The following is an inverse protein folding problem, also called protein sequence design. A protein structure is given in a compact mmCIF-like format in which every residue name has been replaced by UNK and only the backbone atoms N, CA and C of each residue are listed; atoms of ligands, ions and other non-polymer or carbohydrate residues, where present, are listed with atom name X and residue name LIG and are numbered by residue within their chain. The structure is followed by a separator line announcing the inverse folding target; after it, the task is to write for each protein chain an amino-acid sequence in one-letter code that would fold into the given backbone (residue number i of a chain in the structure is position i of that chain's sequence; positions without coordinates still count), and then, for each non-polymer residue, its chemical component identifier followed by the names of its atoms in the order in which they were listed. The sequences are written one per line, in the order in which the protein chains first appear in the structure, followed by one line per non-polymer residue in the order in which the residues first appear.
data_IF_841315790232
#
_entry.id   IF_841315790232
#
_cell.length_a   1.000
_cell.length_b   1.000
_cell.length_c   1.000
_cell.angle_alpha   90.00
_cell.angle_beta   90.00
_cell.angle_gamma   90.00
#
_symmetry.space_group_name_H-M   'P 1'
#
loop_
_entity.id
_entity.type
_entity.pdbx_description
1 polymer ?
#
# COMPACT_ATOMS: atom_id res chain seq x y z
N UNK A 1 -4.00 -22.87 -18.17
CA UNK A 1 -3.10 -22.38 -17.62
C UNK A 1 -3.08 -21.37 -16.40
N UNK A 2 -3.03 -22.52 -15.56
CA UNK A 2 -3.43 -21.41 -13.95
C UNK A 2 -2.20 -20.04 -13.70
N UNK A 3 -2.81 -19.23 -13.81
CA UNK A 3 -1.93 -18.11 -13.91
C UNK A 3 -0.60 -18.02 -12.55
N UNK A 4 0.21 -18.11 -12.69
CA UNK A 4 1.06 -17.58 -11.62
C UNK A 4 0.91 -16.53 -10.52
N UNK A 5 0.33 -16.09 -11.01
CA UNK A 5 0.03 -14.28 -10.10
C UNK A 5 -1.81 -14.79 -10.20
N UNK A 6 -2.24 -15.51 -9.74
CA UNK A 6 -4.21 -15.57 -9.60
C UNK A 6 -4.26 -15.07 -8.14
N UNK A 7 -4.56 -13.76 -8.73
CA UNK A 7 -4.98 -12.77 -7.78
C UNK A 7 -4.48 -10.96 -7.79
N UNK A 8 -3.31 -10.88 -8.22
CA UNK A 8 -2.85 -9.82 -8.48
C UNK A 8 -3.33 -8.57 -9.31
N UNK A 9 -4.57 -8.20 -9.43
CA UNK A 9 -5.09 -7.37 -10.36
C UNK A 9 -6.19 -6.40 -9.79
N UNK A 10 -5.49 -5.85 -8.27
CA UNK A 10 -5.75 -4.67 -7.71
C UNK A 10 -5.84 -3.55 -8.63
N UNK A 11 -6.99 -2.35 -8.56
CA UNK A 11 -6.53 -0.80 -8.94
C UNK A 11 -6.71 -0.09 -7.95
N UNK A 12 -6.11 0.93 -8.10
CA UNK A 12 -6.37 2.02 -7.45
C UNK A 12 -6.46 3.42 -8.27
N UNK A 13 -7.67 3.71 -7.54
CA UNK A 13 -7.95 4.76 -8.16
C UNK A 13 -8.71 5.88 -7.24
N UNK A 14 -8.66 7.43 -7.45
CA UNK A 14 -9.40 8.14 -7.26
C UNK A 14 -11.01 8.43 -6.68
N UNK A 15 -11.73 8.49 -6.21
CA UNK A 15 -12.83 8.93 -6.03
C UNK A 15 -13.83 10.01 -4.74
N UNK A 16 -14.42 10.57 -4.96
CA UNK A 16 -14.79 12.29 -3.86
C UNK A 16 -13.33 12.78 -3.37
N UNK A 17 -12.28 13.02 -4.00
CA UNK A 17 -11.11 13.24 -2.91
C UNK A 17 -10.25 11.83 -2.20
N UNK A 18 -10.93 10.38 -2.02
CA UNK A 18 -10.31 9.27 -1.30
C UNK A 18 -9.63 8.52 -2.12
N UNK A 19 -8.49 7.76 -1.49
CA UNK A 19 -7.78 6.63 -2.39
C UNK A 19 -8.99 5.17 -2.22
N UNK A 20 -9.47 4.50 -3.46
CA UNK A 20 -9.95 3.18 -3.28
C UNK A 20 -9.30 2.37 -4.56
N UNK A 21 -8.77 1.06 -3.17
CA UNK A 21 -8.65 -0.05 -4.03
C UNK A 21 -9.95 -0.73 -4.16
N UNK A 22 -9.31 -1.49 -5.58
CA UNK A 22 -10.93 -2.22 -5.81
C UNK A 22 -10.39 -3.37 -6.34
N UNK A 23 -10.89 -4.38 -5.67
CA UNK A 23 -10.56 -6.18 -6.16
C UNK A 23 -11.68 -6.86 -6.65
N UNK A 24 -11.43 -7.72 -7.69
CA UNK A 24 -12.35 -8.89 -8.35
C UNK A 24 -11.86 -10.08 -8.20
N UNK A 25 -13.26 -10.62 -7.27
CA UNK A 25 -12.85 -12.36 -7.76
C UNK A 25 -14.10 -13.31 -7.89
N UNK A 26 -13.61 -14.03 -9.02
CA UNK A 26 -14.71 -15.52 -9.38
C UNK A 26 -14.79 -16.29 -8.22
N UNK A 27 -15.94 -16.52 -7.41
CA UNK A 27 -15.80 -17.83 -6.50
C UNK A 27 -16.91 -18.44 -7.33
N UNK A 28 -16.18 -19.84 -7.45
CA UNK A 28 -16.94 -20.89 -7.97
C UNK A 28 -17.48 -21.58 -6.62
N UNK A 29 -19.03 -20.44 -6.25
CA UNK A 29 -20.10 -21.36 -5.01
C UNK A 29 -20.98 -20.07 -4.93
N UNK A 30 -22.25 -20.56 -4.68
CA UNK A 30 -23.35 -19.40 -4.76
C UNK A 30 -23.18 -18.59 -3.78
N UNK A 31 -24.21 -17.45 -4.15
CA UNK A 31 -24.06 -16.05 -2.97
C UNK A 31 -24.30 -16.63 -1.83
N UNK A 32 -24.91 -17.30 -1.41
CA UNK A 32 -25.38 -17.19 0.21
C UNK A 32 -24.14 -18.17 1.15
N UNK A 33 -23.68 -18.87 0.10
CA UNK A 33 -22.14 -19.17 0.86
C UNK A 33 -21.26 -18.69 0.92
N UNK A 34 -20.92 -17.89 -0.51
CA UNK A 34 -19.96 -16.65 -0.10
C UNK A 34 -20.30 -15.65 0.90
N UNK A 35 -21.78 -15.40 1.21
CA UNK A 35 -22.42 -14.23 2.05
C UNK A 35 -21.98 -14.53 3.15
N UNK A 36 -22.58 -16.11 3.71
CA UNK A 36 -22.03 -16.97 5.00
C UNK A 36 -20.54 -16.67 5.53
N UNK A 37 -19.88 -16.59 4.36
CA UNK A 37 -18.31 -16.26 4.51
C UNK A 37 -17.41 -15.29 5.14
N UNK A 38 -18.46 -14.39 4.39
CA UNK A 38 -18.49 -12.95 4.53
C UNK A 38 -18.49 -11.96 5.70
N UNK A 39 -19.83 -12.68 6.36
CA UNK A 39 -20.36 -12.37 7.73
C UNK A 39 -20.73 -12.87 8.77
N UNK A 40 -20.19 -14.20 9.16
CA UNK A 40 -20.47 -14.99 10.23
C UNK A 40 -19.02 -15.10 10.84
N UNK A 41 -18.82 -14.86 11.85
CA UNK A 41 -17.25 -14.68 13.01
C UNK A 41 -16.48 -15.99 12.61
N UNK A 42 -17.26 -17.00 12.71
CA UNK A 42 -17.16 -18.82 12.65
C UNK A 42 -16.00 -18.77 11.20
N UNK A 43 -16.45 -17.93 9.81
CA UNK A 43 -15.89 -18.08 8.66
C UNK A 43 -14.70 -16.98 8.26
N UNK A 44 -15.00 -15.70 9.03
CA UNK A 44 -14.12 -14.44 8.59
C UNK A 44 -12.93 -14.65 9.66
N UNK A 45 -12.67 -15.42 10.80
CA UNK A 45 -11.66 -15.74 10.84
C UNK A 45 -10.68 -16.55 10.07
N UNK A 46 -10.86 -17.43 8.62
CA UNK A 46 -9.98 -18.09 7.93
C UNK A 46 -9.41 -17.25 7.11
N UNK A 47 -9.73 -15.88 6.90
CA UNK A 47 -9.52 -14.97 5.57
C UNK A 47 -9.44 -13.64 5.88
N UNK A 48 -10.09 -12.78 6.71
CA UNK A 48 -10.22 -11.49 7.35
C UNK A 48 -8.75 -11.16 8.49
N UNK A 49 -8.66 -10.11 8.25
CA UNK A 49 -7.04 -9.80 8.97
C UNK A 49 -7.67 -9.68 10.84
N UNK A 50 -8.84 -9.33 11.20
CA UNK A 50 -9.13 -9.38 12.29
C UNK A 50 -10.30 -10.13 12.99
N UNK A 51 -10.83 -10.69 13.62
CA UNK A 51 -12.07 -11.15 14.61
C UNK A 51 -13.21 -9.56 14.24
N UNK A 52 -14.11 -9.95 13.81
CA UNK A 52 -15.56 -8.88 13.99
C UNK A 52 -16.25 -9.17 14.67
N UNK A 53 -16.93 -7.93 15.87
CA UNK A 53 -17.91 -8.71 16.68
C UNK A 53 -18.88 -7.62 16.74
N UNK A 54 -20.20 -8.10 17.11
CA UNK A 54 -21.37 -6.94 17.02
C UNK A 54 -22.41 -7.23 16.37
N UNK A 55 -23.52 -6.68 15.81
CA UNK A 55 -24.91 -6.50 15.20
C UNK A 55 -24.34 -6.58 13.77
N UNK A 56 -25.14 -7.56 12.99
CA UNK A 56 -25.33 -6.98 11.51
C UNK A 56 -26.30 -6.20 11.14
N UNK A 57 -26.52 -5.28 11.42
CA UNK A 57 -27.53 -4.41 11.05
C UNK A 57 -27.10 -2.32 10.72
N UNK A 58 -27.55 -1.91 10.07
CA UNK A 58 -27.01 -0.59 9.46
C UNK A 58 -27.06 -0.03 10.99
N UNK A 59 -26.12 1.00 11.22
CA UNK A 59 -25.76 1.60 12.32
C UNK A 59 -24.89 1.12 13.56
N UNK A 60 -24.89 -0.65 13.32
CA UNK A 60 -24.71 -1.39 14.35
C UNK A 60 -23.12 -0.83 14.79
N UNK A 61 -22.68 -0.92 15.95
CA UNK A 61 -21.33 -0.62 16.64
C UNK A 61 -20.55 -2.27 15.97
N UNK A 62 -19.19 -1.96 15.83
CA UNK A 62 -18.72 -3.00 15.66
C UNK A 62 -17.02 -3.08 15.60
N UNK A 63 -16.33 -4.52 16.52
CA UNK A 63 -15.41 -4.06 17.14
C UNK A 63 -14.33 -5.20 16.62
N UNK A 64 -12.87 -4.55 16.00
CA UNK A 64 -12.02 -5.65 15.71
C UNK A 64 -11.22 -5.98 16.76
N UNK A 65 -10.62 -7.23 16.28
CA UNK A 65 -9.75 -7.25 17.12
C UNK A 65 -8.59 -8.73 16.62
N UNK A 66 -7.22 -8.20 16.45
CA UNK A 66 -6.43 -8.98 15.50
C UNK A 66 -5.82 -10.51 16.15
N UNK A 67 -4.97 -11.29 15.21
CA UNK A 67 -5.18 -12.30 15.84
C UNK A 67 -4.33 -12.73 16.93
N UNK A 68 -3.26 -11.81 17.30
CA UNK A 68 -2.62 -11.92 18.55
C UNK A 68 -3.74 -11.44 19.89
N UNK A 69 -4.66 -10.83 19.60
CA UNK A 69 -5.56 -10.61 20.66
C UNK A 69 -5.34 -8.89 20.49
N UNK A 70 -4.24 -8.12 20.26
CA UNK A 70 -4.33 -6.69 20.03
C UNK A 70 -5.59 -6.17 19.49
N UNK A 71 -6.12 -5.01 20.39
CA UNK A 71 -7.21 -4.31 20.04
C UNK A 71 -6.87 -3.75 18.61
N UNK A 72 -7.87 -4.30 17.35
CA UNK A 72 -8.18 -3.78 15.95
C UNK A 72 -8.91 -2.67 15.83
N UNK A 73 -9.25 -2.13 16.49
CA UNK A 73 -10.43 -0.73 16.23
C UNK A 73 -11.51 -1.00 16.19
N UNK A 74 -12.65 -0.27 15.79
CA UNK A 74 -13.57 -0.40 16.06
C UNK A 74 -14.64 0.36 14.83
N UNK A 75 -15.46 0.51 14.59
CA UNK A 75 -16.42 0.29 13.31
C UNK A 75 -17.81 0.10 13.46
N UNK A 76 -18.60 0.62 12.02
CA UNK A 76 -20.17 0.64 12.34
C UNK A 76 -20.49 0.31 11.11
N UNK A 77 -21.41 -0.92 10.87
CA UNK A 77 -21.85 -1.27 10.03
C UNK A 77 -22.88 -0.47 8.77
N UNK A 78 -22.20 -0.08 8.09
CA UNK A 78 -22.88 1.23 7.12
C UNK A 78 -24.36 0.72 5.88
N UNK A 79 -23.49 -0.82 5.33
CA UNK A 79 -24.74 -1.58 4.41
C UNK A 79 -24.64 -2.98 4.79
N UNK A 80 -26.12 -3.39 4.99
CA UNK A 80 -26.30 -4.78 5.50
C UNK A 80 -27.41 -5.10 4.61
N UNK A 81 -27.13 -5.95 3.32
CA UNK A 81 -28.18 -6.66 2.01
C UNK A 81 -27.91 -8.08 2.09
N UNK A 82 -28.29 -8.41 2.59
CA UNK A 82 -28.16 -10.16 2.83
C UNK A 82 -28.93 -10.74 1.08
N UNK A 83 -28.22 -11.34 0.49
CA UNK A 83 -26.80 -11.91 0.53
C UNK A 83 -25.76 -10.92 -0.78
N UNK A 84 -26.44 -9.82 -0.65
CA UNK A 84 -25.70 -8.27 -2.02
C UNK A 84 -24.74 -7.69 -1.63
N UNK A 85 -24.67 -7.13 -0.24
CA UNK A 85 -24.09 -6.37 0.32
C UNK A 85 -23.24 -5.96 1.66
N UNK A 86 -22.38 -6.37 1.69
CA UNK A 86 -21.99 -5.46 3.46
C UNK A 86 -20.90 -4.71 3.58
N UNK A 87 -21.18 -3.34 3.35
CA UNK A 87 -20.37 -2.76 4.09
C UNK A 87 -19.89 -1.90 5.60
N UNK A 88 -18.69 -1.66 5.71
CA UNK A 88 -18.87 -1.22 7.22
C UNK A 88 -17.51 -0.26 7.00
N UNK A 89 -17.32 0.80 8.08
CA UNK A 89 -16.25 1.37 8.67
C UNK A 89 -15.19 1.18 9.57
N UNK A 90 -13.88 0.80 9.38
CA UNK A 90 -12.90 0.41 10.03
C UNK A 90 -11.86 1.28 10.15
N UNK A 91 -11.81 2.16 11.55
CA UNK A 91 -10.58 3.20 11.96
C UNK A 91 -11.06 4.55 10.53
N UNK A 92 -12.19 4.77 10.46
CA UNK A 92 -12.27 5.42 9.62
C UNK A 92 -12.50 5.71 8.17
N UNK A 93 -11.85 4.45 7.93
CA UNK A 93 -11.89 4.18 5.82
C UNK A 93 -13.36 3.05 6.06
N UNK A 94 -13.43 3.02 4.59
CA UNK A 94 -14.79 2.36 4.38
C UNK A 94 -14.38 1.07 3.66
N UNK A 95 -14.80 -0.36 3.84
CA UNK A 95 -14.77 -1.19 3.77
C UNK A 95 -16.00 -1.70 2.64
N UNK A 96 -16.69 -2.11 1.28
CA UNK A 96 -17.46 -2.82 0.92
C UNK A 96 -17.56 -3.84 -0.24
N UNK A 97 -18.29 -5.09 0.38
CA UNK A 97 -18.26 -6.27 -0.47
C UNK A 97 -19.16 -6.43 -1.23
N UNK A 98 -19.28 -6.47 -2.19
CA UNK A 98 -20.74 -6.35 -3.30
C UNK A 98 -20.45 -8.07 -3.97
N UNK A 99 -21.75 -8.51 -3.08
CA UNK A 99 -21.80 -10.15 -4.46
C UNK A 99 -22.68 -9.94 -5.55
N UNK A 100 -22.40 -10.49 -6.54
CA UNK A 100 -23.19 -10.34 -7.65
C UNK A 100 -23.34 -12.05 -8.27
N UNK A 101 -24.54 -13.03 -8.37
CA UNK A 101 -24.64 -14.41 -8.76
C UNK A 101 -24.43 -14.43 -10.48
N UNK A 102 -23.36 -14.98 -11.11
CA UNK A 102 -22.57 -15.72 -12.20
C UNK A 102 -23.33 -16.84 -12.53
N UNK A 103 -22.76 -17.17 -13.97
CA UNK A 103 -23.20 -18.30 -14.38
C UNK A 103 -23.23 -19.93 -13.97
N UNK A 104 -21.90 -19.46 -12.74
CA UNK A 104 -20.91 -20.73 -12.16
C UNK A 104 -20.47 -19.97 -10.96
N UNK A 105 -21.00 -19.11 -10.58
CA UNK A 105 -20.76 -19.10 -9.08
C UNK A 105 -20.78 -17.19 -8.78
N UNK A 106 -19.98 -16.55 -7.81
CA UNK A 106 -20.20 -15.39 -7.56
C UNK A 106 -19.34 -14.23 -7.73
N UNK A 107 -19.71 -13.56 -8.33
CA UNK A 107 -18.31 -12.12 -8.37
C UNK A 107 -18.79 -11.83 -7.13
N UNK A 108 -17.53 -11.53 -6.57
CA UNK A 108 -17.07 -10.70 -5.55
C UNK A 108 -16.11 -9.24 -5.72
N UNK A 109 -16.70 -8.78 -5.45
CA UNK A 109 -16.04 -7.24 -5.39
C UNK A 109 -15.76 -6.20 -4.09
N UNK A 110 -14.32 -6.19 -3.68
CA UNK A 110 -14.22 -5.80 -2.42
C UNK A 110 -13.60 -4.62 -2.84
N UNK A 111 -14.05 -3.10 -1.92
CA UNK A 111 -13.33 -1.86 -2.35
C UNK A 111 -13.52 -1.15 -0.69
N UNK A 112 -12.28 -0.66 -0.77
CA UNK A 112 -11.51 -0.39 0.59
C UNK A 112 -11.40 1.58 0.23
N UNK A 113 -12.00 2.18 1.33
CA UNK A 113 -12.00 3.21 0.96
C UNK A 113 -11.27 4.05 1.63
N UNK A 114 -9.72 4.96 1.33
CA UNK A 114 -8.69 5.39 2.75
C UNK A 114 -8.36 6.17 2.14
N UNK A 115 -7.10 7.28 3.24
CA UNK A 115 -6.59 8.61 3.22
C UNK A 115 -5.40 8.53 2.77
N UNK A 116 -4.50 7.38 3.53
CA UNK A 116 -3.37 7.41 3.33
C UNK A 116 -2.94 6.58 2.15
N UNK A 117 -2.46 7.89 1.25
CA UNK A 117 -2.69 7.00 -0.45
C UNK A 117 -0.71 6.14 -0.54
N UNK A 118 0.08 6.51 0.33
CA UNK A 118 1.70 5.81 0.36
C UNK A 118 1.03 4.46 1.03
N UNK A 119 0.28 4.39 1.86
CA UNK A 119 -0.12 2.48 2.10
C UNK A 119 -0.39 1.98 0.87
N UNK A 120 -1.41 2.31 0.27
CA UNK A 120 -1.96 1.38 -0.91
C UNK A 120 -1.37 0.30 -1.20
N UNK A 121 -0.18 0.39 -1.44
CA UNK A 121 0.49 -1.29 -1.96
C UNK A 121 0.39 -1.68 -0.51
N UNK A 122 0.51 -1.62 0.46
CA UNK A 122 0.39 -2.35 1.58
C UNK A 122 -0.54 -3.21 2.11
N UNK A 123 -1.61 -2.12 2.17
CA UNK A 123 -3.43 -2.42 2.10
C UNK A 123 -3.91 -3.63 0.77
N UNK A 124 -3.20 -3.63 -0.62
CA UNK A 124 -3.65 -4.46 -1.39
C UNK A 124 -2.33 -6.08 -1.54
N UNK A 125 -1.00 -5.63 -0.97
CA UNK A 125 -0.58 -6.93 -0.57
C UNK A 125 -1.62 -7.82 0.45
N UNK A 126 -1.81 -6.78 1.52
CA UNK A 126 -2.72 -7.89 2.57
C UNK A 126 -4.34 -7.99 2.00
N UNK A 127 -4.82 -7.37 1.02
CA UNK A 127 -6.04 -7.66 0.55
C UNK A 127 -6.10 -8.87 -0.30
N UNK A 128 -4.94 -8.88 -1.39
CA UNK A 128 -4.61 -10.43 -2.04
C UNK A 128 -4.36 -11.32 -1.02
N UNK A 129 -3.72 -11.20 0.27
CA UNK A 129 -3.63 -12.40 0.74
C UNK A 129 -5.02 -12.84 1.11
N UNK A 130 -6.00 -12.14 2.17
CA UNK A 130 -6.84 -12.19 3.00
C UNK A 130 -8.24 -13.04 1.63
N UNK A 131 -8.09 -12.22 0.42
CA UNK A 131 -9.08 -12.66 -0.87
C UNK A 131 -8.59 -14.70 -1.05
N UNK A 132 -7.35 -14.71 -1.03
CA UNK A 132 -7.01 -15.80 -1.57
C UNK A 132 -6.98 -16.78 -0.56
N UNK A 133 -6.89 -16.40 0.61
CA UNK A 133 -7.57 -17.32 1.76
C UNK A 133 -9.00 -17.75 2.06
N UNK A 134 -9.58 -16.21 1.63
CA UNK A 134 -11.06 -16.61 1.37
C UNK A 134 -11.34 -17.44 0.32
N UNK A 135 -11.24 -17.84 -0.86
CA UNK A 135 -11.22 -18.53 -2.32
C UNK A 135 -10.87 -19.98 -1.50
N UNK A 136 -9.52 -20.20 -0.75
CA UNK A 136 -8.85 -21.95 -0.56
C UNK A 136 -10.00 -21.59 0.52
N UNK A 137 -10.03 -21.07 1.87
CA UNK A 137 -11.30 -21.73 1.97
C UNK A 137 -12.93 -22.25 1.91
N UNK A 138 -13.65 -21.62 0.48
CA UNK A 138 -14.13 -22.03 0.13
C UNK A 138 -13.96 -22.95 -0.27
N UNK A 139 -13.26 -23.31 -1.13
CA UNK A 139 -12.79 -24.50 -2.21
C UNK A 139 -12.47 -25.52 -1.30
N UNK A 140 -12.44 -25.71 0.09
CA UNK A 140 -11.75 -26.20 1.21
C UNK A 140 -10.66 -26.82 1.06
N UNK A 141 -9.51 -26.23 0.59
CA UNK A 141 -8.22 -26.15 0.12
C UNK A 141 -7.36 -25.76 1.23
N UNK A 142 -6.02 -26.09 1.65
CA UNK A 142 -5.52 -25.81 2.52
C UNK A 142 -4.88 -24.41 2.05
N UNK A 143 -4.58 -23.31 3.00
CA UNK A 143 -3.82 -21.65 2.99
C UNK A 143 -3.27 -21.90 2.23
N UNK A 144 -2.77 -21.32 1.00
CA UNK A 144 -1.47 -21.20 -0.07
C UNK A 144 -0.91 -19.82 0.96
N UNK A 145 0.63 -20.24 0.68
CA UNK A 145 1.90 -19.39 1.00
C UNK A 145 1.30 -17.98 0.14
N UNK A 146 2.03 -16.97 0.61
CA UNK A 146 1.25 -15.23 -0.20
C UNK A 146 2.72 -14.92 0.19
N UNK A 147 3.23 -14.42 -1.06
CA UNK A 147 4.71 -13.37 -0.78
C UNK A 147 4.22 -11.81 -0.54
N UNK A 148 3.61 -11.52 0.87
CA UNK A 148 3.39 -9.94 0.32
C UNK A 148 4.50 -9.28 0.33
N UNK A 149 5.48 -9.48 0.69
CA UNK A 149 6.66 -8.27 0.18
C UNK A 149 6.99 -8.39 -1.26
N UNK A 150 7.06 -8.91 -1.83
CA UNK A 150 6.99 -9.50 -3.19
C UNK A 150 5.43 -8.57 -4.00
N UNK A 151 4.02 -8.94 -3.40
CA UNK A 151 2.90 -8.41 -3.68
C UNK A 151 3.05 -6.77 -3.58
N UNK A 152 3.63 -6.36 -2.24
CA UNK A 152 4.08 -4.68 -2.02
C UNK A 152 4.56 -4.27 -3.18
N UNK A 153 5.56 -4.57 -3.89
CA UNK A 153 6.51 -4.15 -4.90
C UNK A 153 5.86 -4.14 -6.13
N UNK A 154 5.45 -5.49 -6.82
CA UNK A 154 4.49 -5.32 -7.46
C UNK A 154 3.82 -3.93 -7.74
N UNK A 155 2.61 -3.78 -6.37
CA UNK A 155 1.67 -2.63 -6.20
C UNK A 155 2.04 -1.59 -6.06
N UNK A 156 3.62 -1.20 -5.55
CA UNK A 156 3.55 -0.10 -5.39
C UNK A 156 4.36 0.54 -6.75
N UNK A 157 4.41 -0.30 -7.72
CA UNK A 157 4.96 0.32 -9.27
C UNK A 157 3.45 0.27 -9.98
N UNK A 158 2.96 -0.75 -9.86
CA UNK A 158 1.69 -0.88 -10.25
C UNK A 158 0.79 0.58 -9.99
N UNK A 159 0.68 0.95 -8.61
CA UNK A 159 0.02 2.37 -8.44
C UNK A 159 0.91 3.64 -8.44
N UNK A 160 1.96 3.61 -9.27
CA UNK A 160 2.96 4.55 -9.26
C UNK A 160 3.25 5.29 -8.19
N UNK A 161 3.85 4.80 -6.87
CA UNK A 161 3.76 4.84 -5.63
C UNK A 161 5.58 5.16 -5.70
N UNK A 162 6.20 4.88 -6.65
CA UNK A 162 7.95 5.13 -6.55
C UNK A 162 8.13 6.17 -7.09
N UNK A 163 7.33 7.06 -7.48
CA UNK A 163 7.93 8.18 -8.23
C UNK A 163 8.02 9.55 -6.93
N UNK A 164 9.41 10.47 -7.01
CA UNK A 164 9.47 11.49 -6.44
C UNK A 164 8.90 12.61 -7.17
N UNK A 165 8.59 14.39 -6.39
CA UNK A 165 8.23 15.16 -7.10
C UNK A 165 9.33 15.81 -6.59
N UNK A 166 9.31 17.53 -8.16
CA UNK A 166 10.11 18.59 -7.77
C UNK A 166 9.47 19.77 -7.72
N UNK A 167 9.81 20.65 -6.81
CA UNK A 167 8.67 22.06 -6.83
C UNK A 167 9.70 23.16 -6.52
N UNK A 168 9.94 24.05 -7.33
CA UNK A 168 11.12 25.21 -7.74
C UNK A 168 10.33 26.35 -6.57
N UNK A 169 11.17 27.16 -6.04
CA UNK A 169 11.62 27.26 -5.40
C UNK A 169 11.68 28.96 -5.84
N UNK A 170 11.06 29.99 -4.33
CA UNK A 170 11.00 31.65 -5.04
C UNK A 170 12.65 31.89 -5.21
N UNK A 171 13.45 31.34 -4.32
CA UNK A 171 14.91 31.88 -4.34
C UNK A 171 15.69 31.14 -5.85
N UNK A 172 14.59 30.63 -6.83
CA UNK A 172 15.26 29.94 -8.11
C UNK A 172 15.75 28.58 -7.37
N UNK A 173 15.88 28.24 -6.74
CA UNK A 173 16.21 26.61 -6.00
C UNK A 173 14.99 25.63 -6.34
N UNK A 174 15.07 24.40 -5.97
CA UNK A 174 14.20 23.39 -6.15
C UNK A 174 14.27 22.74 -4.76
N UNK A 175 13.12 21.93 -4.47
CA UNK A 175 12.88 20.83 -3.46
C UNK A 175 12.40 19.42 -4.12
N UNK A 176 13.13 18.45 -3.86
CA UNK A 176 12.70 17.25 -4.32
C UNK A 176 12.37 16.62 -3.12
N UNK A 177 11.44 16.05 -3.38
CA UNK A 177 10.31 14.91 -2.32
C UNK A 177 10.33 13.84 -2.77
N UNK A 178 10.66 12.51 -1.89
CA UNK A 178 9.89 11.41 -2.55
C UNK A 178 9.35 10.59 -0.85
N UNK A 179 8.21 9.80 -0.63
CA UNK A 179 7.69 9.10 0.32
C UNK A 179 7.05 7.95 -0.15
N UNK A 180 7.38 6.86 0.77
CA UNK A 180 7.18 5.42 0.24
C UNK A 180 7.06 4.51 1.75
N UNK A 181 6.08 3.67 1.63
CA UNK A 181 6.06 2.73 2.61
C UNK A 181 7.05 1.24 2.21
N UNK A 182 7.79 1.42 3.15
CA UNK A 182 8.48 0.00 3.23
C UNK A 182 8.40 -1.26 3.69
N UNK A 183 8.41 -2.60 3.83
CA UNK A 183 8.23 -3.76 3.79
C UNK A 183 9.05 -4.31 5.07
N UNK A 184 9.74 -3.12 5.82
CA UNK A 184 10.63 -3.49 6.83
C UNK A 184 10.26 -2.42 8.09
N UNK A 185 10.49 -2.65 9.02
CA UNK A 185 10.67 -1.98 10.08
C UNK A 185 11.44 -0.89 10.49
N UNK A 186 11.45 -0.13 10.88
CA UNK A 186 12.31 0.84 10.68
C UNK A 186 13.64 0.70 11.16
N UNK A 187 13.95 0.13 12.38
CA UNK A 187 15.11 -0.80 12.65
C UNK A 187 16.04 -1.72 11.73
N UNK A 188 15.32 -2.16 10.85
CA UNK A 188 16.11 -2.98 9.86
C UNK A 188 16.36 -1.78 8.59
N UNK A 189 15.55 -1.03 8.46
CA UNK A 189 15.89 -0.09 7.45
C UNK A 189 16.63 1.13 7.65
N UNK A 190 16.85 1.49 9.00
CA UNK A 190 17.88 2.28 9.25
C UNK A 190 19.45 2.04 8.61
N UNK A 191 19.71 1.23 8.94
CA UNK A 191 21.35 0.88 8.31
C UNK A 191 21.72 1.22 6.97
N UNK A 192 20.50 0.58 6.45
CA UNK A 192 20.71 0.10 4.70
C UNK A 192 20.19 2.40 4.22
N UNK A 193 19.65 3.03 4.79
CA UNK A 193 19.42 4.10 5.05
C UNK A 193 20.36 5.33 5.07
N UNK A 194 21.43 4.73 5.93
CA UNK A 194 22.68 5.55 6.26
C UNK A 194 23.48 5.46 5.01
N UNK A 195 23.77 3.84 4.63
CA UNK A 195 24.80 3.68 3.87
C UNK A 195 23.89 4.78 2.35
N UNK A 196 22.81 4.66 2.19
CA UNK A 196 22.36 5.54 1.06
C UNK A 196 22.73 6.96 1.49
N UNK A 197 22.28 7.57 2.38
CA UNK A 197 22.83 8.92 2.62
C UNK A 197 23.97 9.18 2.75
N UNK A 198 24.93 8.37 2.94
CA UNK A 198 26.61 8.36 3.22
C UNK A 198 26.97 9.34 4.79
N UNK A 199 26.29 8.75 6.01
CA UNK A 199 26.16 9.44 7.06
C UNK A 199 24.92 8.52 7.69
N UNK A 200 25.76 8.95 9.45
CA UNK A 200 24.63 7.82 9.95
C UNK A 200 22.98 8.28 10.15
N UNK A 201 22.05 7.53 9.84
CA UNK A 201 20.56 7.91 10.24
C UNK A 201 20.25 6.90 11.69
N UNK A 202 19.05 7.31 11.91
CA UNK A 202 18.34 7.23 13.34
C UNK A 202 17.33 6.35 13.00
N UNK A 203 16.71 5.51 13.77
CA UNK A 203 15.53 5.04 13.71
C UNK A 203 14.64 5.82 14.08
N UNK A 204 14.36 6.74 14.98
CA UNK A 204 13.70 7.57 15.67
C UNK A 204 13.63 8.91 15.37
N UNK A 205 13.12 9.47 14.61
CA UNK A 205 13.33 11.07 14.02
C UNK A 205 13.77 11.84 12.98
N UNK A 206 13.90 12.80 12.69
CA UNK A 206 14.66 12.86 11.38
C UNK A 206 15.77 13.15 11.27
N UNK A 207 16.29 12.72 10.39
CA UNK A 207 17.93 12.89 10.12
C UNK A 207 18.06 14.16 9.07
N UNK A 208 19.18 14.95 9.33
CA UNK A 208 19.12 16.10 8.63
C UNK A 208 20.55 15.79 8.06
N UNK A 209 21.26 15.92 6.49
CA UNK A 209 22.20 16.12 6.45
C UNK A 209 22.55 17.38 5.65
N UNK A 210 23.42 17.86 5.98
CA UNK A 210 23.97 19.57 4.90
C UNK A 210 25.28 18.74 4.15
N UNK A 211 24.97 19.44 3.12
CA UNK A 211 26.10 19.19 2.04
C UNK A 211 26.71 20.81 1.84
N UNK A 212 27.89 21.04 2.40
CA UNK A 212 28.03 22.65 2.54
C UNK A 212 28.80 23.19 1.41
N UNK A 213 28.97 22.03 0.24
CA UNK A 213 29.59 21.96 -1.07
C UNK A 213 29.05 22.30 -2.15
N UNK A 214 27.43 21.94 -2.19
CA UNK A 214 27.03 22.75 -2.80
C UNK A 214 25.65 23.21 -2.41
N UNK A 215 25.74 23.30 -0.95
CA UNK A 215 24.92 24.44 -0.31
C UNK A 215 23.55 24.05 -0.30
N UNK A 216 23.30 22.37 -0.23
CA UNK A 216 22.27 21.66 -0.45
C UNK A 216 21.62 20.58 1.27
N UNK A 217 20.27 20.65 1.48
CA UNK A 217 20.56 19.59 2.30
C UNK A 217 19.20 18.53 2.11
N UNK A 218 19.42 17.78 3.08
CA UNK A 218 18.82 16.31 3.02
C UNK A 218 18.04 16.05 4.68
N UNK A 219 16.93 16.32 4.28
CA UNK A 219 15.79 15.45 5.55
C UNK A 219 14.96 14.39 5.28
N UNK A 220 15.50 13.38 6.07
CA UNK A 220 14.67 12.38 6.00
C UNK A 220 13.88 11.69 7.53
N UNK A 221 12.53 11.24 7.55
CA UNK A 221 12.32 10.99 8.10
C UNK A 221 11.90 9.27 8.04
N UNK A 222 12.21 8.60 8.81
CA UNK A 222 11.55 7.06 9.41
C UNK A 222 10.42 6.82 10.33
N UNK A 223 9.26 6.63 9.71
CA UNK A 223 7.81 6.46 11.01
C UNK A 223 7.26 5.25 10.97
N UNK A 224 7.16 4.41 12.09
CA UNK A 224 6.22 3.57 12.00
C UNK A 224 4.86 3.16 10.45
N UNK A 225 4.54 2.51 10.12
CA UNK A 225 3.59 2.52 8.90
C UNK A 225 3.11 1.13 8.68
N UNK A 226 1.55 0.83 7.87
CA UNK A 226 1.09 -0.20 7.79
C UNK A 226 2.13 -1.29 7.18
N UNK A 227 2.05 -2.05 8.04
CA UNK A 227 3.13 -3.43 7.75
C UNK A 227 4.80 -3.05 7.34
N UNK A 228 4.90 -1.85 7.98
CA UNK A 228 7.11 -1.90 7.70
C UNK A 228 6.78 0.26 8.59
N UNK A 229 7.37 0.76 7.17
CA UNK A 229 8.45 2.37 7.93
C UNK A 229 8.06 2.86 6.72
N UNK A 230 7.82 4.20 6.76
CA UNK A 230 6.95 5.13 6.07
C UNK A 230 8.55 5.83 6.15
N UNK A 231 9.39 5.78 4.87
CA UNK A 231 10.53 6.63 4.16
C UNK A 231 9.72 7.89 4.08
N UNK A 232 10.09 9.20 4.69
CA UNK A 232 9.78 10.77 3.46
C UNK A 232 11.42 11.51 3.89
N UNK A 233 11.68 11.34 2.63
CA UNK A 233 12.23 12.50 2.17
C UNK A 233 12.74 13.45 1.50
N UNK A 234 13.15 14.52 1.63
CA UNK A 234 13.29 15.80 1.14
C UNK A 234 14.87 16.56 0.56
N UNK A 235 14.96 16.57 -0.34
CA UNK A 235 16.46 17.54 -0.70
C UNK A 235 15.81 18.80 -1.12
N UNK A 236 16.45 19.39 -0.74
CA UNK A 236 16.64 20.96 -0.90
C UNK A 236 17.59 22.03 -1.00
N UNK A 237 17.91 22.91 -1.84
CA UNK A 237 18.67 23.96 -2.38
C UNK A 237 19.16 23.31 -3.78
N UNK A 238 18.38 22.76 -4.29
CA UNK A 238 18.97 22.11 -5.88
C UNK A 238 18.81 23.08 -6.65
N UNK A 239 19.81 23.17 -7.44
CA UNK A 239 20.09 24.03 -8.86
C UNK A 239 20.24 23.29 -9.94
N UNK A 240 19.42 23.88 -11.27
CA UNK A 240 19.83 23.13 -12.42
C UNK A 240 20.74 23.69 -12.88
N UNK A 241 21.13 22.69 -13.33
CA UNK A 241 20.85 21.22 -13.69
C UNK A 241 21.00 19.57 -13.11
N UNK A 242 21.02 20.08 -12.04
CA UNK A 242 21.19 19.04 -11.24
C UNK A 242 20.19 18.10 -10.26
N UNK A 243 18.65 18.45 -10.73
CA UNK A 243 17.33 18.34 -10.38
C UNK A 243 17.02 17.05 -10.68
N UNK A 244 17.23 16.79 -12.14
CA UNK A 244 16.83 15.61 -12.40
C UNK A 244 17.60 14.24 -12.24
N UNK A 245 18.73 14.64 -11.95
CA UNK A 245 19.69 13.97 -11.14
C UNK A 245 19.95 13.56 -9.67
N UNK A 246 18.89 14.28 -9.31
CA UNK A 246 19.01 14.20 -7.69
C UNK A 246 17.95 13.15 -7.93
N UNK A 247 16.36 13.28 -8.14
CA UNK A 247 15.50 12.35 -8.68
C UNK A 247 15.74 11.18 -9.05
N UNK A 248 17.24 10.66 -10.06
CA UNK A 248 17.06 9.80 -10.67
C UNK A 248 17.84 9.42 -9.74
N UNK A 249 18.96 9.56 -9.24
CA UNK A 249 19.57 9.04 -7.60
C UNK A 249 18.87 8.58 -6.80
N UNK A 250 17.61 9.53 -6.15
CA UNK A 250 16.68 8.63 -5.10
C UNK A 250 15.75 7.54 -4.90
N UNK A 251 15.19 8.36 -6.67
CA UNK A 251 14.24 7.15 -6.98
C UNK A 251 15.09 5.76 -7.27
N UNK A 252 16.28 5.55 -7.79
CA UNK A 252 17.01 4.69 -8.11
C UNK A 252 17.77 4.02 -6.32
N UNK A 253 18.33 4.62 -5.63
CA UNK A 253 18.52 4.28 -4.18
C UNK A 253 17.52 4.01 -3.60
N UNK A 254 16.30 4.50 -3.43
CA UNK A 254 15.33 3.96 -2.68
C UNK A 254 14.79 2.64 -3.05
N UNK A 255 14.42 2.13 -4.47
CA UNK A 255 14.32 1.17 -5.38
C UNK A 255 15.43 0.12 -4.88
N UNK A 256 16.86 0.31 -4.71
CA UNK A 256 17.96 -0.50 -4.59
C UNK A 256 17.86 -1.12 -2.62
N UNK A 257 17.28 -0.26 -1.88
CA UNK A 257 17.12 -0.25 -0.52
C UNK A 257 15.64 -1.35 -0.50
N UNK A 258 14.50 -1.48 -1.50
CA UNK A 258 13.74 -2.29 -0.75
C UNK A 258 14.11 -3.09 -2.09
N UNK A 259 14.09 -3.71 -2.62
CA UNK A 259 15.14 -4.66 -3.27
C UNK A 259 15.69 -5.60 -2.43
N UNK A 260 16.75 -4.79 -1.81
CA UNK A 260 17.49 -5.47 -0.08
C UNK A 260 16.58 -5.61 0.53
N UNK A 261 15.31 -5.02 1.25
CA UNK A 261 15.16 -5.74 2.11
C UNK A 261 13.66 -6.68 1.66
N UNK A 262 13.76 -6.85 0.90
CA UNK A 262 12.92 -8.37 -0.19
C UNK A 262 13.83 -9.45 -0.08
N UNK A 263 15.01 -9.39 0.13
CA UNK A 263 16.29 -10.08 -0.79
C UNK A 263 15.68 -10.67 -2.17
N UNK A 264 15.55 -9.57 -2.52
CA UNK A 264 15.49 -9.38 -4.16
C UNK A 264 16.40 -8.32 -4.93
N UNK A 265 17.07 -9.15 -5.89
CA UNK A 265 17.96 -8.27 -6.61
C UNK A 265 17.21 -6.84 -7.08
N UNK A 266 17.81 -5.63 -7.05
CA UNK A 266 16.99 -4.26 -7.73
C UNK A 266 16.70 -4.99 -9.36
N UNK A 267 15.52 -5.09 -9.53
CA UNK A 267 15.04 -5.09 -11.26
C UNK A 267 16.22 -3.80 -11.80
N UNK A 268 15.61 -4.01 -13.63
CA UNK A 268 16.08 -3.30 -14.61
C UNK A 268 15.91 -1.84 -13.73
N UNK A 269 16.65 -1.35 -13.97
CA UNK A 269 16.44 0.72 -13.73
C UNK A 269 15.19 1.06 -14.63
N UNK A 270 14.22 1.35 -14.26
CA UNK A 270 13.21 1.91 -14.83
C UNK A 270 13.80 2.70 -16.43
N UNK A 271 13.68 2.48 -17.56
CA UNK A 271 14.11 3.00 -18.59
C UNK A 271 13.70 4.25 -18.63
N UNK A 272 14.60 5.09 -19.23
CA UNK A 272 14.39 6.71 -19.42
C UNK A 272 13.60 7.39 -18.29
N UNK A 273 14.31 7.06 -17.32
CA UNK A 273 14.15 7.78 -15.69
C UNK A 273 14.38 9.34 -16.27
N UNK A 274 15.53 9.83 -16.78
CA UNK A 274 16.11 11.25 -17.66
C UNK A 274 14.84 11.72 -17.75
N UNK A 275 14.82 11.16 -18.89
CA UNK A 275 13.52 11.87 -19.64
C UNK A 275 12.36 12.37 -19.28
N UNK A 276 11.76 10.86 -18.30
CA UNK A 276 10.24 11.16 -17.69
C UNK A 276 10.58 12.19 -16.74
N UNK A 277 11.39 12.59 -15.67
CA UNK A 277 11.61 13.50 -14.94
C UNK A 277 11.84 14.64 -15.23
N UNK A 278 12.42 14.98 -16.66
CA UNK A 278 12.87 16.20 -17.16
C UNK A 278 11.48 16.94 -17.70
N UNK A 279 10.38 15.76 -18.16
CA UNK A 279 9.24 15.94 -18.87
C UNK A 279 8.41 16.28 -17.25
N UNK A 280 8.44 15.83 -16.47
CA UNK A 280 7.59 16.35 -15.13
C UNK A 280 8.04 17.54 -14.71
N UNK A 281 9.28 17.65 -14.87
CA UNK A 281 9.53 19.06 -14.16
C UNK A 281 9.40 20.80 -15.19
N UNK A 282 9.35 20.18 -16.83
CA UNK A 282 9.00 21.27 -17.19
C UNK A 282 7.55 20.99 -17.73
N UNK A 283 6.48 19.93 -17.67
CA UNK A 283 4.83 20.45 -17.75
C UNK A 283 4.89 21.42 -16.52
N UNK A 284 3.66 22.51 -17.03
CA UNK A 284 3.15 23.44 -16.01
C UNK A 284 2.17 22.15 -15.33
N UNK A 285 2.17 22.44 -14.16
CA UNK A 285 1.51 21.57 -13.22
C UNK A 285 0.07 21.64 -13.59
N UNK A 286 -0.82 20.64 -13.63
CA UNK A 286 -2.39 20.45 -13.58
C UNK A 286 -2.63 21.59 -12.68
#
# INVERSE_FOLDING_TARGET
MVDKFGGMDATLHTDAGRNVLRFERTLRHPPDRVWRAITEPEHLTHWFPAALTGDRAPGAAITFTFADGTDGGTGTITTYDPPRRLAFTWEGELLDLTLTPTGTGTRLVLTHHFDDRPAAASFAAGWDSCLAALADTLDGTPARAHDRAAAHEHYAARFDLLRGTAEPQPDGTWHVRFERLLTAPADTVTPLLADLLDTPATTTGATTVAHPADGTTIDVTLDPGPGGARLRLRHTGLAEPHVVAALVRWHTGIRALAAHLTGTTPGAPDADLDTFYQDAIGAPMP
#
